data_IF_088748228112
#
_entry.id   IF_088748228112
#
_cell.length_a   1.000
_cell.length_b   1.000
_cell.length_c   1.000
_cell.angle_alpha   90.00
_cell.angle_beta   90.00
_cell.angle_gamma   90.00
#
_symmetry.space_group_name_H-M   'P 1'
#
loop_
_entity.id
_entity.type
_entity.pdbx_description
1 polymer ?
#
# COMPACT_ATOMS: atom_id res chain seq x y z
N UNK A 1 -11.96 11.37 -5.68
CA UNK A 1 -11.71 11.56 -4.48
C UNK A 1 -10.91 10.94 -4.06
N UNK A 2 -9.38 11.13 -3.67
CA UNK A 2 -8.53 10.09 -3.14
C UNK A 2 -9.04 9.88 -1.62
N UNK A 3 -8.78 8.40 -1.76
CA UNK A 3 -9.30 8.05 -0.68
C UNK A 3 -7.87 7.64 0.35
N UNK A 4 -7.29 7.82 1.55
CA UNK A 4 -6.06 7.66 2.51
C UNK A 4 -6.72 6.40 3.39
N UNK A 5 -5.39 5.43 3.11
CA UNK A 5 -5.93 4.03 4.25
C UNK A 5 -4.43 4.31 5.09
N UNK A 6 -5.09 3.99 6.41
CA UNK A 6 -3.77 3.56 7.14
C UNK A 6 -3.41 2.01 6.99
N UNK A 7 -2.36 1.19 7.03
CA UNK A 7 -1.78 -0.44 6.68
C UNK A 7 -1.04 -0.46 8.23
N UNK A 8 -1.27 -0.99 9.26
CA UNK A 8 -0.02 -1.86 9.98
C UNK A 8 0.99 -3.04 8.45
N UNK A 9 1.86 -2.69 8.89
CA UNK A 9 2.72 -3.03 7.69
C UNK A 9 4.35 -3.64 8.25
N UNK A 10 4.77 -3.47 9.26
CA UNK A 10 5.86 -3.97 9.55
C UNK A 10 6.02 -4.31 10.84
N UNK A 11 4.75 -4.87 12.16
CA UNK A 11 4.82 -5.22 13.59
C UNK A 11 5.10 -6.28 13.32
N UNK A 12 5.20 -7.33 12.42
CA UNK A 12 5.03 -9.08 12.37
C UNK A 12 6.44 -9.34 12.06
N UNK A 13 7.13 -10.68 11.86
CA UNK A 13 8.64 -10.90 11.30
C UNK A 13 8.19 -11.10 9.92
N UNK A 14 6.90 -12.14 9.67
CA UNK A 14 6.74 -11.97 8.07
C UNK A 14 6.11 -10.75 7.32
N UNK A 15 5.59 -9.74 8.11
CA UNK A 15 5.71 -8.39 7.43
C UNK A 15 6.84 -7.80 7.19
N UNK A 16 7.90 -7.65 7.68
CA UNK A 16 9.16 -7.26 7.68
C UNK A 16 10.12 -7.93 6.73
N UNK A 17 9.73 -9.29 6.22
CA UNK A 17 10.05 -10.31 5.16
C UNK A 17 9.53 -9.54 4.01
N UNK A 18 8.09 -9.39 3.77
CA UNK A 18 7.52 -9.07 2.91
C UNK A 18 7.95 -7.87 2.42
N UNK A 19 8.31 -6.53 3.26
CA UNK A 19 8.45 -5.27 3.31
C UNK A 19 9.43 -5.58 2.55
N UNK A 20 10.98 -5.94 2.59
CA UNK A 20 11.96 -6.20 2.32
C UNK A 20 12.05 -6.68 0.45
N UNK A 21 10.94 -7.81 0.61
CA UNK A 21 10.89 -8.43 -0.98
C UNK A 21 10.37 -7.57 -1.79
N UNK A 22 8.97 -6.72 -1.19
CA UNK A 22 8.48 -5.78 -2.37
C UNK A 22 8.22 -4.28 -2.32
N UNK A 23 9.01 -3.76 -1.17
CA UNK A 23 9.00 -2.13 -0.77
C UNK A 23 10.30 -1.76 -0.33
N UNK A 24 11.44 -2.36 -0.13
CA UNK A 24 12.48 -2.10 -0.02
C UNK A 24 13.33 -2.04 -1.79
N UNK A 25 12.56 -2.97 -2.51
CA UNK A 25 12.87 -2.52 -3.78
C UNK A 25 11.73 -3.64 -4.90
N UNK A 26 11.64 -2.31 -5.89
CA UNK A 26 10.90 -2.58 -6.81
C UNK A 26 10.65 -4.17 -7.72
N UNK A 27 9.63 -4.66 -7.82
CA UNK A 27 9.77 -6.08 -8.24
C UNK A 27 9.17 -6.11 -9.84
N UNK A 28 10.13 -6.60 -10.68
CA UNK A 28 10.46 -6.78 -11.96
C UNK A 28 8.87 -7.68 -12.53
N UNK A 29 8.05 -7.11 -12.40
CA UNK A 29 6.63 -8.26 -12.83
C UNK A 29 6.67 -8.90 -14.21
N UNK A 30 7.62 -8.06 -15.14
CA UNK A 30 7.96 -9.04 -16.43
C UNK A 30 8.24 -10.04 -16.21
N UNK A 31 9.04 -10.64 -15.94
CA UNK A 31 9.85 -12.11 -15.58
C UNK A 31 8.85 -12.95 -15.60
N UNK A 32 9.28 -14.16 -15.96
CA UNK A 32 8.42 -15.13 -16.46
C UNK A 32 7.68 -15.67 -14.67
N UNK A 33 8.59 -15.73 -13.96
CA UNK A 33 8.22 -16.07 -12.44
C UNK A 33 6.98 -15.23 -11.88
N UNK A 34 6.57 -13.92 -12.52
CA UNK A 34 5.68 -12.85 -11.99
C UNK A 34 4.92 -13.21 -12.68
N UNK A 35 5.14 -13.28 -14.47
CA UNK A 35 4.38 -12.80 -15.06
C UNK A 35 3.19 -14.34 -15.61
N UNK A 36 3.97 -15.35 -15.18
CA UNK A 36 3.21 -16.46 -15.20
C UNK A 36 1.82 -16.33 -14.54
N UNK A 37 1.67 -15.88 -13.20
CA UNK A 37 0.85 -15.92 -12.09
C UNK A 37 -0.11 -14.58 -12.71
N UNK A 38 0.36 -13.56 -13.23
CA UNK A 38 -1.08 -12.97 -13.70
C UNK A 38 -1.46 -13.14 -15.14
N UNK A 39 -2.81 -12.66 -15.18
CA UNK A 39 -3.74 -12.98 -15.79
C UNK A 39 -3.54 -11.54 -17.20
N UNK A 40 -4.10 -11.70 -18.54
CA UNK A 40 -3.78 -11.15 -19.59
C UNK A 40 -4.47 -9.56 -19.11
N UNK A 41 -5.78 -9.41 -18.50
CA UNK A 41 -6.11 -7.96 -18.48
C UNK A 41 -5.01 -7.51 -17.00
N UNK A 42 -4.75 -7.78 -15.61
CA UNK A 42 -3.70 -7.46 -15.04
C UNK A 42 -2.30 -7.08 -15.56
N UNK A 43 -1.98 -8.39 -16.29
CA UNK A 43 -0.38 -7.73 -17.17
C UNK A 43 -0.52 -6.50 -17.70
N UNK A 44 -1.70 -5.87 -18.94
CA UNK A 44 -1.98 -4.95 -19.99
C UNK A 44 -1.88 -3.44 -18.72
N UNK A 45 -3.22 -3.87 -17.81
CA UNK A 45 -2.95 -3.00 -16.52
C UNK A 45 -2.16 -1.98 -15.75
N UNK A 46 -1.05 -3.49 -15.31
CA UNK A 46 0.20 -3.22 -14.73
C UNK A 46 0.95 -2.01 -15.64
N UNK A 47 1.04 -3.00 -16.93
CA UNK A 47 2.27 -2.54 -18.30
C UNK A 47 1.43 -0.80 -18.12
N UNK A 48 0.33 -0.46 -18.29
CA UNK A 48 -0.13 0.83 -18.69
C UNK A 48 0.03 2.14 -17.08
N UNK A 49 0.27 1.06 -16.47
CA UNK A 49 0.41 1.88 -15.09
C UNK A 49 2.06 2.08 -14.80
N UNK A 50 2.82 1.36 -15.19
CA UNK A 50 4.34 0.81 -15.09
C UNK A 50 4.67 0.24 -15.86
N UNK A 51 5.16 1.35 -17.11
CA UNK A 51 5.85 0.89 -18.59
C UNK A 51 7.15 1.08 -17.73
N UNK A 52 8.01 0.90 -16.68
CA UNK A 52 9.02 0.52 -16.98
C UNK A 52 9.08 -1.45 -16.73
N UNK A 53 8.25 -1.83 -16.33
CA UNK A 53 7.83 -3.26 -16.13
C UNK A 53 8.26 -3.28 -14.51
N UNK A 54 8.65 -2.40 -13.77
CA UNK A 54 8.92 -3.00 -12.74
C UNK A 54 7.50 -1.94 -11.75
N UNK A 55 7.50 -2.44 -10.26
CA UNK A 55 6.62 -1.65 -9.38
C UNK A 55 6.95 -2.43 -7.88
N UNK A 56 6.72 -1.44 -7.41
CA UNK A 56 6.22 -1.59 -5.58
C UNK A 56 4.60 -2.36 -5.73
N UNK A 57 4.81 -3.66 -4.96
CA UNK A 57 3.83 -4.16 -4.07
C UNK A 57 3.57 -4.07 -2.97
N UNK A 58 2.14 -4.00 -2.37
CA UNK A 58 1.70 -4.60 -1.54
C UNK A 58 0.50 -5.40 -0.93
N UNK A 59 0.07 -5.51 0.00
CA UNK A 59 -1.58 -6.56 -0.04
C UNK A 59 -1.85 -6.65 1.22
N UNK A 60 -2.70 -7.79 1.45
CA UNK A 60 -3.40 -8.19 2.71
C UNK A 60 -4.40 -9.70 2.49
N UNK A 61 -4.90 -9.79 3.45
CA UNK A 61 -5.30 -11.42 3.63
C UNK A 61 -7.16 -11.11 2.85
N UNK A 62 -7.61 -12.16 2.56
CA UNK A 62 -8.98 -12.55 2.24
C UNK A 62 -9.84 -11.61 3.57
N UNK A 63 -9.95 -11.06 4.23
CA UNK A 63 -10.84 -11.27 5.59
C UNK A 63 -11.00 -9.53 5.20
N UNK A 64 -10.11 -9.05 4.05
CA UNK A 64 -10.31 -7.52 4.12
C UNK A 64 -10.70 -7.36 2.60
N UNK A 65 -11.11 -8.35 1.19
CA UNK A 65 -11.35 -8.59 0.56
C UNK A 65 -12.77 -7.08 0.18
N UNK A 66 -13.81 -7.11 0.94
CA UNK A 66 -14.95 -5.73 1.29
C UNK A 66 -14.26 -4.50 1.02
N UNK A 67 -13.82 -4.43 1.88
CA UNK A 67 -12.68 -3.31 2.20
C UNK A 67 -11.69 -2.64 0.80
N UNK A 68 -11.07 -3.81 0.43
CA UNK A 68 -9.98 -3.79 -0.81
C UNK A 68 -10.39 -3.46 -2.42
N UNK A 69 -11.96 -4.04 -2.57
CA UNK A 69 -12.13 -3.51 -4.15
C UNK A 69 -12.91 -1.99 -3.81
N UNK A 70 -12.36 -1.41 -2.57
CA UNK A 70 -12.83 0.29 -2.75
C UNK A 70 -11.86 0.74 -3.28
N UNK A 71 -10.36 0.23 -2.90
CA UNK A 71 -9.35 0.86 -3.46
C UNK A 71 -9.12 1.02 -4.92
N UNK A 72 -8.44 2.44 -5.00
CA UNK A 72 -8.88 2.38 -6.40
C UNK A 72 -7.42 3.38 -6.80
N UNK A 73 -7.02 3.34 -8.28
CA UNK A 73 -5.82 4.28 -8.64
C UNK A 73 -5.79 5.50 -8.02
N UNK A 74 -4.74 5.81 -7.35
CA UNK A 74 -3.99 7.21 -7.11
C UNK A 74 -5.10 8.02 -5.57
N UNK A 75 -5.11 6.44 -4.88
CA UNK A 75 -5.52 6.35 -3.29
C UNK A 75 -4.37 6.32 -2.57
N UNK A 76 -3.88 7.12 -1.07
CA UNK A 76 -2.33 7.26 -0.77
C UNK A 76 -2.98 6.15 0.61
N UNK A 77 -1.87 5.42 0.67
CA UNK A 77 -1.71 4.24 2.08
C UNK A 77 -0.55 5.01 2.65
N UNK A 78 -0.56 4.91 3.90
CA UNK A 78 -0.03 5.30 4.83
C UNK A 78 0.82 3.90 5.47
N UNK A 79 1.84 3.30 5.21
CA UNK A 79 1.95 1.82 6.07
C UNK A 79 3.18 2.40 7.11
N UNK A 80 2.30 1.70 8.07
CA UNK A 80 2.71 1.85 9.47
C UNK A 80 3.06 0.76 10.21
N UNK A 81 4.29 1.24 11.18
CA UNK A 81 4.94 0.08 11.95
C UNK A 81 5.65 1.10 13.67
N UNK A 82 6.06 0.30 14.47
CA UNK A 82 6.82 1.06 15.30
C UNK A 82 6.23 2.37 15.72
N UNK A 83 5.29 2.93 15.93
CA UNK A 83 4.36 3.61 16.35
C UNK A 83 4.87 4.96 15.24
N UNK A 84 5.40 4.92 13.59
CA UNK A 84 5.49 5.94 12.85
C UNK A 84 4.79 5.12 11.90
N UNK A 85 4.52 6.06 11.07
CA UNK A 85 3.96 6.42 9.43
C UNK A 85 5.84 5.69 9.06
N UNK A 86 5.70 4.88 7.90
CA UNK A 86 7.48 3.90 7.84
C UNK A 86 6.97 4.49 5.96
N UNK A 87 5.95 4.85 5.64
CA UNK A 87 6.08 5.07 3.86
C UNK A 87 4.43 5.43 3.47
N UNK A 88 4.97 6.47 2.54
CA UNK A 88 3.94 6.91 2.26
C UNK A 88 3.61 6.32 0.81
N UNK A 89 2.19 5.62 0.51
CA UNK A 89 2.67 4.85 -1.44
C UNK A 89 1.38 5.37 -1.91
N UNK A 90 1.33 5.96 -3.26
CA UNK A 90 0.33 6.43 -4.11
C UNK A 90 0.13 5.02 -5.09
N UNK A 91 -1.52 4.41 -4.86
CA UNK A 91 -1.68 3.27 -5.59
C UNK A 91 -1.87 3.32 -6.99
N UNK A 92 -1.61 2.34 -7.43
CA UNK A 92 -1.70 2.12 -8.89
C UNK A 92 -2.75 1.29 -9.49
N UNK A 93 -2.60 -0.58 -9.41
CA UNK A 93 -3.75 -1.43 -9.45
C UNK A 93 -3.79 -2.14 -8.13
N UNK A 94 -4.94 -2.29 -7.69
CA UNK A 94 -5.47 -3.24 -6.67
C UNK A 94 -6.81 -4.23 -7.41
N UNK A 95 -6.11 -5.74 -7.18
CA UNK A 95 -6.68 -6.60 -7.92
C UNK A 95 -6.55 -7.76 -6.67
N UNK A 96 -7.09 -8.76 -6.91
CA UNK A 96 -7.28 -9.80 -6.08
C UNK A 96 -6.65 -11.65 -6.96
N UNK A 97 -5.33 -11.67 -6.55
CA UNK A 97 -4.78 -12.82 -7.31
C UNK A 97 -3.99 -13.78 -6.23
N UNK A 98 -4.35 -14.66 -5.41
CA UNK A 98 -3.58 -15.63 -5.01
C UNK A 98 -2.35 -15.96 -5.21
N UNK A 99 -2.18 -16.16 -6.67
CA UNK A 99 -0.90 -16.89 -7.06
C UNK A 99 -0.15 -15.95 -7.37
N UNK A 100 -0.41 -14.68 -7.70
CA UNK A 100 0.85 -13.75 -7.68
C UNK A 100 1.60 -13.32 -6.52
N UNK A 101 0.32 -13.26 -5.71
CA UNK A 101 0.61 -12.71 -4.12
C UNK A 101 1.90 -14.09 -3.73
N UNK A 102 1.64 -15.25 -4.58
CA UNK A 102 2.43 -16.55 -3.43
C UNK A 102 3.78 -16.32 -4.19
N UNK A 103 3.65 -15.68 -5.36
CA UNK A 103 5.14 -15.37 -6.47
C UNK A 103 6.14 -14.07 -6.21
N UNK A 104 4.73 -12.96 -5.50
CA UNK A 104 5.29 -11.90 -4.65
C UNK A 104 5.98 -12.17 -3.07
N UNK A 105 5.80 -13.32 -2.21
CA UNK A 105 5.99 -13.33 -0.97
C UNK A 105 5.80 -14.96 -1.02
N UNK A 106 6.85 -15.73 -0.39
CA UNK A 106 6.35 -17.41 0.06
C UNK A 106 5.41 -17.45 0.78
N UNK A 107 4.70 -18.27 0.61
CA UNK A 107 3.42 -18.78 1.36
C UNK A 107 4.26 -19.37 3.04
N UNK A 108 3.31 -18.82 4.10
CA UNK A 108 3.68 -19.51 5.25
C UNK A 108 2.36 -20.37 5.55
N UNK A 109 2.75 -21.34 5.79
CA UNK A 109 1.96 -22.76 6.18
C UNK A 109 1.12 -21.94 7.28
N UNK A 110 1.74 -21.23 8.26
CA UNK A 110 0.95 -21.40 9.59
C UNK A 110 0.16 -20.30 9.73
N UNK A 111 0.33 -19.19 8.56
CA UNK A 111 0.01 -17.77 8.04
C UNK A 111 -1.48 -17.58 6.87
N UNK A 112 -2.59 -16.98 7.20
CA UNK A 112 -3.49 -16.66 5.87
C UNK A 112 -2.44 -16.32 5.14
N UNK A 113 -2.67 -16.74 3.31
CA UNK A 113 -2.15 -16.26 2.37
C UNK A 113 -2.74 -14.67 2.07
N UNK A 114 -1.69 -13.92 1.11
CA UNK A 114 -2.46 -12.64 1.06
C UNK A 114 -2.89 -12.27 -0.55
N UNK A 115 -4.55 -12.69 -0.45
CA UNK A 115 -5.09 -12.56 -1.81
C UNK A 115 -5.36 -11.38 -2.44
N UNK A 116 -5.41 -10.22 -1.90
CA UNK A 116 -5.28 -8.96 -2.22
C UNK A 116 -4.21 -8.55 -2.37
N UNK A 117 -3.59 -8.00 -3.62
CA UNK A 117 -2.26 -7.36 -4.12
C UNK A 117 -2.57 -5.67 -4.20
N UNK A 118 -1.68 -4.84 -4.22
CA UNK A 118 -1.88 -3.41 -5.05
C UNK A 118 -0.40 -3.08 -5.55
N UNK A 119 -0.39 -2.42 -6.37
CA UNK A 119 0.89 -1.97 -6.87
C UNK A 119 0.69 -0.21 -6.56
N UNK A 120 2.15 0.33 -6.23
CA UNK A 120 2.69 1.56 -6.06
C UNK A 120 3.04 2.01 -6.92
N UNK A 121 2.43 3.05 -7.73
CA UNK A 121 2.78 3.85 -8.84
C UNK A 121 4.04 4.95 -8.22
N UNK A 122 3.97 5.16 -6.96
CA UNK A 122 5.29 6.22 -6.46
C UNK A 122 4.45 5.57 -5.16
N UNK A 123 6.46 5.41 -4.48
CA UNK A 123 6.22 5.17 -2.57
C UNK A 123 7.53 6.27 -1.83
N UNK A 124 7.72 6.84 -0.77
CA UNK A 124 8.28 7.07 0.05
C UNK A 124 8.90 6.79 0.68
N UNK A 125 9.62 6.36 1.54
CA UNK A 125 9.90 6.11 2.46
C UNK A 125 10.02 7.15 3.39
N UNK A 126 8.88 7.35 4.76
CA UNK A 126 9.40 8.24 5.61
C UNK A 126 9.83 7.95 7.23
N UNK A 127 9.78 8.66 8.00
CA UNK A 127 9.76 8.39 9.57
C UNK A 127 8.74 9.29 10.36
N UNK A 128 7.28 9.27 10.34
CA UNK A 128 6.92 10.26 10.88
C UNK A 128 6.11 9.49 11.96
N UNK A 129 6.10 10.18 12.85
CA UNK A 129 5.95 9.54 14.19
C UNK A 129 3.49 9.64 14.49
N UNK A 130 3.39 9.02 15.44
CA UNK A 130 2.01 8.89 15.56
C UNK A 130 1.49 10.45 16.11
N UNK A 131 2.32 10.31 16.84
CA UNK A 131 1.93 12.27 17.32
C UNK A 131 1.33 13.13 16.47
N UNK A 132 2.36 13.40 15.34
CA UNK A 132 2.35 14.01 14.17
C UNK A 132 0.45 13.72 13.41
N UNK A 133 0.38 12.42 13.74
CA UNK A 133 -1.21 11.82 13.06
C UNK A 133 -2.22 12.37 14.21
N UNK A 134 -1.96 11.98 15.26
CA UNK A 134 -2.55 11.91 16.34
C UNK A 134 -2.94 13.83 16.34
N UNK A 135 -2.32 14.40 15.59
CA UNK A 135 -2.18 16.26 16.04
C UNK A 135 -3.09 16.85 15.30
N UNK A 136 -3.70 15.78 14.38
CA UNK A 136 -4.36 16.28 13.25
C UNK A 136 -6.26 16.22 13.79
N UNK A 137 -6.98 16.93 12.87
CA UNK A 137 -8.39 17.08 12.86
C UNK A 137 -9.08 15.74 13.09
N UNK A 138 -9.48 15.31 13.92
CA UNK A 138 -10.41 13.78 14.33
C UNK A 138 -9.64 12.75 14.62
N UNK A 139 -8.45 13.02 15.01
CA UNK A 139 -7.71 11.74 15.41
C UNK A 139 -7.75 11.95 16.73
N UNK A 140 -7.37 10.55 17.63
CA UNK A 140 -7.36 10.51 18.80
C UNK A 140 -5.87 10.19 19.16
N UNK A 141 -5.28 11.26 20.89
CA UNK A 141 -4.24 10.72 20.75
C UNK A 141 -4.00 9.32 21.40
N UNK A 142 -2.79 8.47 21.19
CA UNK A 142 -2.72 7.31 21.83
C UNK A 142 -3.35 6.31 21.02
N UNK A 143 -3.77 6.34 19.86
CA UNK A 143 -4.31 5.74 19.09
C UNK A 143 -3.07 4.51 18.12
N UNK A 144 -3.57 3.67 18.10
CA UNK A 144 -2.23 2.69 17.59
C UNK A 144 -2.41 1.90 16.02
N UNK A 145 -3.05 2.91 15.87
CA UNK A 145 -4.10 2.38 14.15
C UNK A 145 -3.56 0.85 14.23
N UNK A 146 -4.20 -0.08 14.71
CA UNK A 146 -4.73 -1.00 14.73
C UNK A 146 -5.56 -1.65 13.72
N UNK A 147 -5.46 -2.66 12.36
CA UNK A 147 -5.75 -2.62 11.43
C UNK A 147 -5.68 -2.26 10.48
N UNK A 148 -6.54 -2.28 8.85
CA UNK A 148 -6.72 -1.70 7.86
C UNK A 148 -7.33 -0.96 7.86
N UNK A 149 -7.24 0.15 7.91
CA UNK A 149 -8.35 1.37 7.90
C UNK A 149 -8.62 2.40 6.61
N UNK A 150 -9.94 2.52 6.16
CA UNK A 150 -10.07 3.08 4.79
C UNK A 150 -10.86 4.93 6.35
N UNK A 151 -10.01 5.69 5.59
CA UNK A 151 -10.27 7.23 6.82
C UNK A 151 -11.93 7.39 6.16
N UNK A 152 -12.84 8.42 7.22
CA UNK A 152 -13.88 9.16 5.91
C UNK A 152 -13.09 10.32 5.40
N UNK A 153 -13.37 10.87 4.64
CA UNK A 153 -13.18 11.91 4.20
C UNK A 153 -12.37 13.10 4.71
N UNK A 154 -13.34 13.56 6.41
CA UNK A 154 -12.89 14.87 6.69
C UNK A 154 -11.20 14.45 7.45
N UNK A 155 -11.03 13.14 7.80
CA UNK A 155 -9.70 12.61 8.35
C UNK A 155 -8.65 12.34 6.85
N UNK A 156 -9.18 12.51 5.82
CA UNK A 156 -8.12 11.74 4.45
C UNK A 156 -7.83 13.36 4.51
N UNK A 157 -8.54 14.37 4.45
CA UNK A 157 -8.15 15.39 3.79
C UNK A 157 -7.06 16.09 4.80
N UNK A 158 -7.24 15.68 5.73
CA UNK A 158 -6.90 16.11 7.76
C UNK A 158 -5.48 15.40 7.14
N UNK A 159 -5.20 14.64 7.17
CA UNK A 159 -4.07 13.77 6.40
C UNK A 159 -3.11 14.19 5.11
N UNK A 160 -3.89 14.44 4.00
CA UNK A 160 -3.34 15.08 3.09
C UNK A 160 -3.00 16.30 3.32
N UNK A 161 -3.47 17.23 3.77
CA UNK A 161 -3.08 18.70 4.41
C UNK A 161 -2.01 18.86 5.17
N UNK A 162 -2.64 18.29 6.17
CA UNK A 162 -1.22 17.91 7.47
C UNK A 162 0.01 17.69 7.23
N UNK A 163 -0.11 16.65 6.77
CA UNK A 163 1.25 15.77 6.57
C UNK A 163 2.18 15.95 4.77
N UNK A 164 1.09 17.40 4.45
CA UNK A 164 1.39 17.99 2.86
C UNK A 164 2.00 16.68 1.59
N UNK A 165 0.66 15.85 1.89
CA UNK A 165 0.68 14.65 0.61
C UNK A 165 0.69 15.69 -0.23
N UNK A 166 1.20 15.36 -1.58
CA UNK A 166 0.73 15.27 -2.93
C UNK A 166 0.88 14.13 -3.81
N UNK A 167 0.05 14.11 -4.92
CA UNK A 167 0.27 12.41 -5.39
C UNK A 167 0.68 12.42 -7.17
N UNK A 168 1.30 12.01 -7.43
CA UNK A 168 1.31 11.88 -9.22
C UNK A 168 -0.21 12.36 -9.86
N UNK A 169 -1.45 11.69 -9.33
CA UNK A 169 -2.45 11.97 -10.16
C UNK A 169 -3.31 12.95 -10.04
N UNK A 170 -3.13 13.45 -8.50
CA UNK A 170 -3.56 14.81 -8.82
C UNK A 170 -2.56 16.12 -8.71
N UNK A 171 -1.32 15.92 -8.85
CA UNK A 171 -0.50 16.74 -9.21
C UNK A 171 1.16 16.46 -9.27
N UNK A 172 2.18 17.13 -8.91
CA UNK A 172 3.41 17.04 -9.51
C UNK A 172 4.11 16.08 -9.29
N UNK A 173 3.31 14.71 -7.96
CA UNK A 173 4.35 13.37 -7.72
C UNK A 173 4.10 13.30 -6.57
N UNK A 174 4.19 12.31 -6.18
CA UNK A 174 4.28 11.38 -4.44
C UNK A 174 5.68 12.67 -3.67
N UNK A 175 5.18 13.54 -3.05
CA UNK A 175 6.09 14.71 -1.89
C UNK A 175 5.04 14.39 -0.42
N UNK A 176 5.78 14.08 0.47
CA UNK A 176 4.74 14.72 1.85
C UNK A 176 6.34 15.52 2.42
N UNK A 177 5.80 16.73 3.14
CA UNK A 177 6.89 17.94 3.54
C UNK A 177 6.68 17.87 5.25
#
# INVERSE_FOLDING_TARGET
MTQVVIQPSYGLPRFRRHWADTLDQPVPFTEQRYASALGPAERRALHALHPTGTAHFWGTTAKHDRRMCRLETGDVVLLTGRKHVLAVGEVGLSFRNPAFAEALWRPDPAACSWDNVYSLLDLLQVRIPYEAVWALPGFNPGDNFMGLRFLDRQKGEAVLSGLRITTGTAGPGLAVA
#
